data_IF_163529821231
#
_entry.id   IF_163529821231
#
_cell.length_a   1.000
_cell.length_b   1.000
_cell.length_c   1.000
_cell.angle_alpha   90.00
_cell.angle_beta   90.00
_cell.angle_gamma   90.00
#
_symmetry.space_group_name_H-M   'P 1'
#
loop_
_entity.id
_entity.type
_entity.pdbx_description
1 polymer ?
#
# COMPACT_ATOMS: atom_id res chain seq x y z
N UNK A 1 9.95 -21.52 9.28
CA UNK A 1 10.23 -20.61 8.08
C UNK A 1 8.69 -19.97 8.30
N UNK A 2 8.81 -18.32 9.02
CA UNK A 2 7.14 -17.73 9.18
C UNK A 2 7.18 -16.98 8.26
N UNK A 3 5.62 -17.04 7.71
CA UNK A 3 5.14 -16.14 6.53
C UNK A 3 3.87 -15.93 6.90
N UNK A 4 3.68 -14.41 6.82
CA UNK A 4 2.88 -13.49 7.14
C UNK A 4 2.35 -12.63 6.37
N UNK A 5 1.10 -12.31 6.53
CA UNK A 5 0.44 -11.00 5.50
C UNK A 5 -0.21 -9.98 5.85
N UNK A 6 -0.46 -8.93 5.52
CA UNK A 6 -1.17 -7.89 5.67
C UNK A 6 -1.76 -7.45 4.30
N UNK A 7 -2.90 -7.51 4.49
CA UNK A 7 -4.01 -6.64 3.53
C UNK A 7 -4.23 -5.15 3.42
N UNK A 8 -4.06 -4.39 2.28
CA UNK A 8 -4.69 -2.97 2.35
C UNK A 8 -5.97 -3.13 1.40
N UNK A 9 -6.65 -2.31 1.57
CA UNK A 9 -8.11 -1.74 0.45
C UNK A 9 -7.61 -0.32 0.73
N UNK A 10 -7.44 0.22 -0.56
CA UNK A 10 -7.37 1.48 -0.84
C UNK A 10 -8.40 2.42 -1.46
N UNK A 11 -9.55 2.61 -0.77
CA UNK A 11 -10.72 3.30 -1.82
C UNK A 11 -10.19 4.77 -2.10
N UNK A 12 -10.13 5.06 -3.38
CA UNK A 12 -9.89 6.87 -3.74
C UNK A 12 -10.63 7.54 -3.07
N UNK A 13 -10.27 8.76 -2.17
CA UNK A 13 -10.98 9.78 -1.85
C UNK A 13 -11.59 10.35 -3.47
N UNK A 14 -12.94 10.77 -3.19
CA UNK A 14 -13.48 11.84 -3.96
C UNK A 14 -12.86 12.87 -4.11
N UNK A 15 -12.13 13.14 -5.21
CA UNK A 15 -11.98 14.73 -5.44
C UNK A 15 -12.79 15.75 -5.51
N UNK A 16 -13.09 16.68 -5.01
CA UNK A 16 -13.97 17.36 -5.40
C UNK A 16 -13.42 17.98 -6.76
N UNK A 17 -13.84 17.99 -7.89
CA UNK A 17 -13.47 18.61 -8.51
C UNK A 17 -13.45 19.24 -9.23
N UNK A 18 -12.72 20.46 -8.24
CA UNK A 18 -13.25 22.16 -8.87
C UNK A 18 -12.79 22.25 -11.00
N UNK A 19 -13.84 22.19 -11.40
CA UNK A 19 -13.16 22.85 -12.92
C UNK A 19 -12.64 23.85 -13.06
N UNK A 20 -11.27 23.57 -12.82
CA UNK A 20 -10.33 24.82 -13.28
C UNK A 20 -10.55 25.01 -14.93
N UNK A 21 -11.26 25.33 -15.50
CA UNK A 21 -11.54 25.64 -17.09
C UNK A 21 -10.86 26.80 -16.84
N UNK A 22 -9.58 26.87 -16.99
CA UNK A 22 -8.67 28.30 -17.75
C UNK A 22 -9.11 27.99 -18.90
N UNK A 23 -9.79 29.13 -19.03
CA UNK A 23 -10.20 29.71 -20.80
C UNK A 23 -8.89 30.14 -21.22
N UNK A 24 -8.54 29.39 -22.45
CA UNK A 24 -7.47 29.88 -22.91
C UNK A 24 -6.55 28.50 -23.29
N UNK A 25 -7.49 27.63 -24.30
CA UNK A 25 -6.78 26.81 -25.46
C UNK A 25 -7.49 26.21 -25.98
N UNK A 26 -7.69 26.26 -27.78
CA UNK A 26 -8.39 25.59 -28.28
C UNK A 26 -7.22 24.25 -28.88
N UNK A 27 -7.92 23.24 -28.00
CA UNK A 27 -7.10 21.97 -28.61
C UNK A 27 -8.51 21.08 -27.76
N UNK A 28 -9.09 20.60 -28.10
CA UNK A 28 -10.34 19.17 -27.90
C UNK A 28 -9.69 18.03 -26.81
N UNK A 29 -8.67 18.19 -26.12
CA UNK A 29 -7.68 17.27 -25.43
C UNK A 29 -8.72 17.67 -24.25
N UNK A 30 -8.94 16.81 -23.76
CA UNK A 30 -9.90 16.26 -22.33
C UNK A 30 -8.41 15.82 -21.62
N UNK A 31 -8.16 16.88 -20.54
CA UNK A 31 -6.63 16.33 -19.81
C UNK A 31 -7.56 15.85 -18.54
N UNK A 32 -7.33 14.62 -18.68
CA UNK A 32 -7.84 13.60 -17.30
C UNK A 32 -6.92 14.10 -17.03
N UNK A 33 -6.81 14.18 -15.62
CA UNK A 33 -5.73 14.12 -13.89
C UNK A 33 -5.46 13.05 -13.93
N UNK A 34 -4.84 12.03 -14.46
CA UNK A 34 -4.73 10.52 -13.66
C UNK A 34 -3.82 10.90 -12.24
N UNK A 35 -5.06 9.69 -11.73
CA UNK A 35 -4.86 9.52 -10.47
C UNK A 35 -3.66 8.51 -10.03
N UNK A 36 -2.75 9.40 -9.27
CA UNK A 36 -1.51 8.83 -8.49
C UNK A 36 -2.03 7.11 -8.16
N UNK A 37 -1.58 6.44 -9.02
CA UNK A 37 -1.93 4.80 -8.89
C UNK A 37 -0.87 3.98 -7.34
N UNK A 38 -1.26 3.50 -7.06
CA UNK A 38 -1.26 2.69 -5.63
C UNK A 38 0.38 1.57 -6.13
N UNK A 39 0.43 1.49 -7.40
CA UNK A 39 1.96 1.05 -7.46
C UNK A 39 3.24 1.89 -7.23
N UNK A 40 2.44 3.12 -7.73
CA UNK A 40 3.52 4.83 -8.23
C UNK A 40 3.75 5.22 -6.72
N UNK A 41 3.00 4.74 -5.71
CA UNK A 41 3.45 4.82 -4.21
C UNK A 41 3.83 3.83 -3.67
N UNK A 42 4.04 2.51 -4.15
CA UNK A 42 4.85 1.54 -3.06
C UNK A 42 6.45 2.17 -4.45
N UNK A 43 6.70 2.18 -5.24
CA UNK A 43 7.58 2.02 -5.92
C UNK A 43 8.33 3.59 -5.34
N UNK A 44 7.61 4.56 -5.28
CA UNK A 44 8.56 5.65 -4.38
C UNK A 44 9.19 5.34 -2.85
N UNK A 45 8.20 4.01 -2.06
CA UNK A 45 8.60 4.12 -1.01
C UNK A 45 9.75 3.35 -1.33
N UNK A 46 9.75 2.10 -2.00
CA UNK A 46 10.41 0.91 -1.79
C UNK A 46 11.50 0.79 -2.81
N UNK A 47 11.58 1.72 -4.23
CA UNK A 47 12.47 2.08 -5.05
C UNK A 47 11.94 0.52 -6.54
N UNK A 48 12.75 0.54 -6.82
CA UNK A 48 12.64 -0.91 -7.82
C UNK A 48 12.59 -2.44 -7.75
N UNK A 49 11.59 -3.02 -7.85
CA UNK A 49 11.70 -4.48 -7.28
C UNK A 49 12.92 -5.33 -8.15
N UNK A 50 13.45 -6.42 -7.66
CA UNK A 50 14.06 -7.52 -7.99
C UNK A 50 13.47 -8.40 -9.30
N UNK A 51 12.33 -8.55 -9.25
CA UNK A 51 11.03 -9.30 -9.57
C UNK A 51 10.05 -8.38 -9.94
N UNK A 52 9.59 -8.79 -11.25
CA UNK A 52 8.51 -8.60 -11.76
C UNK A 52 7.78 -9.77 -11.79
N UNK A 53 6.86 -10.40 -11.57
CA UNK A 53 6.00 -11.33 -12.02
C UNK A 53 4.53 -11.05 -12.36
N UNK A 54 4.37 -11.25 -14.14
CA UNK A 54 3.16 -10.45 -14.75
C UNK A 54 2.28 -11.25 -15.39
N UNK A 55 1.65 -12.09 -13.87
CA UNK A 55 0.55 -12.85 -14.29
C UNK A 55 -0.65 -11.79 -14.34
N UNK A 56 -0.94 -11.78 -15.93
CA UNK A 56 -2.34 -11.10 -15.85
C UNK A 56 -2.10 -9.46 -15.26
N UNK A 57 -1.38 -9.07 -16.06
CA UNK A 57 -1.16 -7.56 -15.90
C UNK A 57 -2.22 -6.36 -15.99
N UNK A 58 -3.45 -6.68 -16.24
CA UNK A 58 -4.56 -5.76 -16.13
C UNK A 58 -5.18 -5.89 -14.91
N UNK A 59 -5.38 -6.65 -13.90
CA UNK A 59 -5.71 -6.98 -12.76
C UNK A 59 -4.83 -7.69 -11.46
N UNK A 60 -3.99 -8.34 -11.77
CA UNK A 60 -3.26 -8.84 -10.78
C UNK A 60 -1.42 -8.09 -11.39
N UNK A 61 -0.58 -8.05 -10.40
CA UNK A 61 0.31 -7.81 -10.33
C UNK A 61 1.82 -7.99 -9.34
N UNK A 62 2.36 -8.81 -9.53
CA UNK A 62 3.34 -9.30 -8.37
C UNK A 62 5.04 -8.60 -8.40
N UNK A 63 5.22 -8.24 -7.35
CA UNK A 63 6.74 -7.50 -7.27
C UNK A 63 7.54 -7.93 -5.71
N UNK A 64 8.39 -9.17 -6.64
CA UNK A 64 9.16 -9.31 -5.00
C UNK A 64 10.44 -8.34 -4.88
N UNK A 65 10.84 -8.32 -3.29
CA UNK A 65 11.66 -7.53 -3.39
C UNK A 65 12.75 -7.92 -2.15
N UNK A 66 14.02 -7.65 -2.31
CA UNK A 66 14.84 -7.80 -0.87
C UNK A 66 15.02 -6.36 -0.11
N UNK A 67 14.86 -7.00 1.04
CA UNK A 67 14.70 -5.50 2.01
C UNK A 67 15.23 -5.96 3.18
N UNK A 68 16.50 -4.61 3.69
CA UNK A 68 17.33 -4.47 4.53
C UNK A 68 16.46 -3.95 5.64
N UNK A 69 15.88 -4.65 7.01
CA UNK A 69 15.08 -4.51 7.82
C UNK A 69 15.83 -4.40 8.92
N UNK A 70 16.21 -3.23 9.87
CA UNK A 70 17.32 -4.14 11.02
C UNK A 70 18.30 -5.01 10.64
N UNK A 71 19.20 -4.82 9.69
CA UNK A 71 20.43 -5.50 9.39
C UNK A 71 19.81 -7.14 8.78
N UNK A 72 18.53 -7.89 9.05
CA UNK A 72 17.96 -8.72 8.23
C UNK A 72 17.73 -8.51 6.83
N UNK A 73 17.96 -9.19 5.85
CA UNK A 73 17.14 -9.11 4.83
C UNK A 73 15.88 -10.07 4.72
N UNK A 74 15.33 -9.85 4.23
CA UNK A 74 13.52 -10.24 4.21
C UNK A 74 13.49 -9.91 2.48
N UNK A 75 12.95 -11.29 1.98
CA UNK A 75 11.75 -11.49 0.94
C UNK A 75 10.77 -11.10 1.35
N UNK A 76 10.63 -9.60 0.49
CA UNK A 76 8.87 -8.88 0.32
C UNK A 76 8.20 -9.56 -0.98
N UNK A 77 6.62 -9.72 -0.61
CA UNK A 77 5.92 -9.56 -1.81
C UNK A 77 5.01 -8.77 -1.84
N UNK A 78 4.52 -8.14 -2.96
CA UNK A 78 3.80 -6.94 -3.17
C UNK A 78 2.64 -7.55 -4.38
N UNK A 79 1.60 -7.79 -3.98
CA UNK A 79 0.27 -8.98 -4.73
C UNK A 79 -0.56 -7.25 -4.71
N UNK A 80 -0.47 -6.81 -6.27
CA UNK A 80 -1.53 -5.63 -6.09
C UNK A 80 -2.35 -6.04 -7.22
N UNK A 81 -3.77 -5.97 -6.73
CA UNK A 81 -4.82 -6.06 -7.47
C UNK A 81 -5.56 -4.99 -8.07
N UNK A 82 -5.58 -4.48 -9.21
CA UNK A 82 -6.39 -3.19 -9.49
C UNK A 82 -7.74 -3.56 -10.09
N UNK A 83 -9.04 -2.95 -9.03
CA UNK A 83 -9.92 -3.55 -9.12
C UNK A 83 -10.80 -2.17 -9.51
N UNK A 84 -11.82 -2.56 -10.52
CA UNK A 84 -12.40 -0.66 -11.60
C UNK A 84 -12.29 0.41 -10.42
N UNK A 85 -12.39 0.02 -8.84
CA UNK A 85 -13.12 1.13 -8.15
C UNK A 85 -12.08 1.25 -6.73
N UNK A 86 -11.18 0.41 -6.96
CA UNK A 86 -10.14 0.36 -5.60
C UNK A 86 -9.01 -0.53 -5.92
N UNK A 87 -7.82 -0.45 -5.59
CA UNK A 87 -6.93 -1.50 -5.56
C UNK A 87 -6.56 -1.86 -4.11
N UNK A 88 -6.20 -3.28 -4.31
CA UNK A 88 -6.08 -4.05 -3.43
C UNK A 88 -4.46 -4.37 -3.43
N UNK A 89 -3.81 -4.64 -1.90
CA UNK A 89 -2.61 -4.72 -1.88
C UNK A 89 -2.24 -5.81 -0.46
N UNK A 90 -1.82 -7.47 -0.86
CA UNK A 90 -1.46 -8.01 -0.14
C UNK A 90 0.24 -8.05 -0.31
N UNK A 91 0.82 -7.69 1.07
CA UNK A 91 1.78 -8.01 1.53
C UNK A 91 2.42 -9.17 2.13
N UNK A 92 2.89 -9.80 1.66
CA UNK A 92 3.69 -11.63 2.29
C UNK A 92 5.22 -11.33 2.61
N UNK A 93 5.38 -11.43 3.76
CA UNK A 93 6.96 -11.16 4.45
C UNK A 93 7.45 -12.60 4.64
N UNK A 94 8.53 -13.55 4.29
CA UNK A 94 9.28 -14.20 4.50
C UNK A 94 10.17 -13.84 5.74
N UNK A 95 10.34 -14.99 6.77
CA UNK A 95 11.85 -14.56 7.55
C UNK A 95 11.68 -15.86 8.17
N UNK A 96 12.99 -15.89 8.88
CA UNK A 96 12.73 -16.89 10.46
C UNK A 96 11.88 -17.27 11.42
N UNK A 97 11.44 -16.10 11.87
CA UNK A 97 10.67 -16.09 13.06
C UNK A 97 9.73 -15.37 13.48
N UNK A 98 8.73 -15.73 13.72
CA UNK A 98 7.36 -14.98 13.87
C UNK A 98 7.34 -13.34 13.95
N UNK A 99 8.13 -13.46 15.16
CA UNK A 99 8.59 -11.66 15.84
C UNK A 99 9.61 -11.00 14.49
N UNK A 100 10.46 -11.47 13.98
CA UNK A 100 11.32 -10.88 12.66
C UNK A 100 10.21 -10.09 11.64
N UNK A 101 9.38 -11.42 11.36
CA UNK A 101 8.17 -11.04 10.33
C UNK A 101 7.65 -9.90 10.70
N UNK A 102 6.83 -10.17 11.68
CA UNK A 102 6.38 -8.90 12.19
C UNK A 102 6.45 -7.70 12.21
N UNK A 103 8.08 -7.60 12.85
CA UNK A 103 8.95 -6.12 12.74
C UNK A 103 8.97 -5.48 11.79
N UNK A 104 9.22 -6.98 10.23
CA UNK A 104 8.97 -5.99 9.08
C UNK A 104 7.86 -5.49 8.79
N UNK A 105 6.82 -6.39 8.51
CA UNK A 105 5.53 -5.72 8.54
C UNK A 105 5.32 -4.53 9.22
N UNK A 106 5.53 -3.78 10.12
CA UNK A 106 5.55 -2.58 11.21
C UNK A 106 6.12 -1.88 10.43
N UNK A 107 7.75 -2.25 9.93
CA UNK A 107 8.15 -1.48 9.34
C UNK A 107 8.00 -0.74 7.96
N UNK A 108 7.56 -1.85 7.19
CA UNK A 108 6.67 -1.49 5.85
C UNK A 108 5.24 -0.54 5.80
N UNK A 109 4.58 -1.22 6.80
CA UNK A 109 3.07 -0.12 7.40
C UNK A 109 3.72 1.11 7.83
N UNK A 110 4.62 1.57 8.24
CA UNK A 110 4.74 2.80 8.95
C UNK A 110 5.39 3.53 7.58
N UNK A 111 6.14 2.91 6.81
CA UNK A 111 6.52 3.30 5.23
C UNK A 111 5.46 3.71 4.51
N UNK A 112 4.38 3.34 4.49
CA UNK A 112 3.34 3.31 3.45
C UNK A 112 2.16 4.70 4.44
N UNK A 113 2.21 4.62 5.70
CA UNK A 113 1.22 5.16 6.63
C UNK A 113 2.40 6.94 5.99
N UNK A 114 3.39 6.92 6.08
CA UNK A 114 4.11 8.48 6.34
C UNK A 114 4.43 8.57 5.13
N UNK A 115 3.67 8.24 3.90
CA UNK A 115 4.11 8.83 2.81
C UNK A 115 2.50 9.75 1.93
N UNK A 116 2.25 10.66 1.60
CA UNK A 116 1.40 11.02 0.66
C UNK A 116 0.42 10.08 0.12
N UNK A 117 0.14 9.17 0.24
CA UNK A 117 -1.10 8.16 -0.43
C UNK A 117 -2.45 8.69 0.62
N UNK A 118 -2.11 8.82 1.85
CA UNK A 118 -4.03 9.37 2.92
C UNK A 118 -4.37 10.54 1.90
N UNK A 119 -3.52 11.15 0.98
CA UNK A 119 -3.83 12.41 0.56
C UNK A 119 -5.02 11.89 -0.90
N UNK A 120 -4.81 11.30 -1.60
CA UNK A 120 -5.41 10.23 -2.50
C UNK A 120 -6.32 9.06 -2.13
N UNK A 121 -6.41 8.46 -0.82
CA UNK A 121 -6.89 7.18 -0.53
C UNK A 121 -6.97 7.31 0.59
N UNK A 122 -8.35 6.79 1.54
CA UNK A 122 -8.80 6.40 2.36
C UNK A 122 -7.80 4.85 2.45
N UNK A 123 -7.33 4.45 3.62
CA UNK A 123 -6.69 3.03 3.33
C UNK A 123 -7.20 2.44 4.55
N UNK A 124 -7.62 1.18 4.26
CA UNK A 124 -8.52 -0.39 5.44
C UNK A 124 -7.21 -0.99 5.44
N UNK A 125 -6.94 -1.61 6.38
CA UNK A 125 -5.73 -2.59 6.64
C UNK A 125 -6.52 -4.06 7.54
N UNK A 126 -6.30 -4.93 7.21
CA UNK A 126 -6.00 -6.39 7.72
C UNK A 126 -4.26 -7.03 8.13
N UNK A 127 -4.63 -7.81 9.60
CA UNK A 127 -3.66 -7.90 9.79
C UNK A 127 -4.23 -9.30 10.31
N UNK A 128 -3.09 -10.70 9.20
CA UNK A 128 -2.92 -11.63 9.47
C UNK A 128 -3.52 -12.13 11.31
N UNK A 129 -2.25 -11.78 12.03
CA UNK A 129 -1.54 -12.16 12.68
C UNK A 129 -1.15 -10.85 14.20
N UNK A 130 -1.42 -9.68 13.67
CA UNK A 130 -1.03 -8.34 14.41
C UNK A 130 -2.36 -8.02 14.52
N UNK A 131 -3.77 -8.75 14.57
CA UNK A 131 -4.78 -8.13 14.77
C UNK A 131 -4.85 -7.77 16.00
N UNK A 132 -4.23 -8.77 17.24
CA UNK A 132 -4.41 -8.81 18.46
C UNK A 132 -3.58 -7.55 19.23
N UNK A 133 -1.97 -7.79 18.52
CA UNK A 133 -1.00 -6.73 18.74
C UNK A 133 -1.55 -5.42 18.57
N UNK A 134 -2.23 -4.98 17.04
CA UNK A 134 -2.47 -3.67 16.79
C UNK A 134 -4.20 -3.48 17.15
N UNK A 135 -5.20 -4.20 17.84
CA UNK A 135 -6.25 -3.92 18.07
C UNK A 135 -5.61 -3.79 19.86
N UNK A 136 -4.84 -4.21 20.62
CA UNK A 136 -4.32 -4.02 21.70
C UNK A 136 -3.35 -2.58 21.60
N UNK A 137 -3.05 -2.08 20.78
CA UNK A 137 -1.94 -0.88 20.55
C UNK A 137 -3.34 0.18 20.36
N UNK A 138 -4.34 0.14 19.76
CA UNK A 138 -5.36 0.93 19.21
C UNK A 138 -6.42 1.00 20.34
N UNK A 139 -6.96 -0.20 20.85
CA UNK A 139 -7.84 0.25 21.50
C UNK A 139 -7.51 1.34 22.58
N UNK A 140 -6.58 1.78 23.68
CA UNK A 140 -6.39 2.60 24.19
C UNK A 140 -6.39 3.62 23.70
N UNK A 141 -6.36 4.24 22.42
CA UNK A 141 -6.45 5.18 21.84
C UNK A 141 -7.62 5.68 21.04
N UNK A 142 -8.46 4.14 21.04
CA UNK A 142 -9.95 4.67 20.78
C UNK A 142 -10.82 5.26 22.02
N UNK A 143 -10.41 4.44 23.17
CA UNK A 143 -11.13 4.97 24.44
C UNK A 143 -10.89 5.92 25.07
N UNK A 144 -9.75 6.81 24.19
CA UNK A 144 -9.45 8.03 24.73
C UNK A 144 -10.63 9.17 24.50
N UNK A 145 -11.83 9.11 23.23
CA UNK A 145 -12.35 9.42 22.14
C UNK A 145 -13.62 9.48 22.82
N UNK A 146 -13.97 8.59 24.18
CA UNK A 146 -15.17 8.45 24.93
C UNK A 146 -14.88 8.90 26.28
#
# INVERSE_FOLDING_TARGET
MAVLHNDYIFLPKTKKEYPHISSQDTDDTIRIQARKNVLLYIRNIFGEPICKDKENIVFKIIYTYEMQIKNIMYEVIFTIYNITRYSYLDICVRGKTTYQVVSALEYIHDKIIGSDIERDYIMIVSYDSVSEYYCNKAYPKLNKLL
#
